data_IF_886920755729
#
_entry.id   IF_886920755729
#
_cell.length_a   1.000
_cell.length_b   1.000
_cell.length_c   1.000
_cell.angle_alpha   90.00
_cell.angle_beta   90.00
_cell.angle_gamma   90.00
#
_symmetry.space_group_name_H-M   'P 1'
#
loop_
_entity.id
_entity.type
_entity.pdbx_description
1 polymer ?
#
# COMPACT_ATOMS: atom_id res chain seq x y z
N UNK A 1 26.25 74.16 -61.66
CA UNK A 1 26.45 72.51 -61.88
C UNK A 1 25.67 72.10 -61.02
N UNK A 2 24.36 71.61 -61.65
CA UNK A 2 23.76 70.71 -60.78
C UNK A 2 23.47 69.69 -60.63
N UNK A 3 23.76 69.16 -59.16
CA UNK A 3 23.99 67.71 -58.88
C UNK A 3 22.36 67.51 -59.20
N UNK A 4 22.16 65.87 -59.90
CA UNK A 4 21.00 65.35 -60.01
C UNK A 4 20.61 65.16 -58.73
N UNK A 5 18.98 65.90 -58.58
CA UNK A 5 18.35 65.09 -57.83
C UNK A 5 17.89 63.88 -58.17
N UNK A 6 18.18 62.41 -57.67
CA UNK A 6 17.32 61.10 -57.58
C UNK A 6 16.11 61.13 -57.16
N UNK A 7 15.26 61.67 -57.96
CA UNK A 7 13.72 61.73 -57.74
C UNK A 7 13.42 59.98 -56.42
N UNK A 8 13.16 61.05 -55.52
CA UNK A 8 12.57 60.03 -54.26
C UNK A 8 11.69 58.81 -54.68
N UNK A 9 10.62 58.81 -55.90
CA UNK A 9 9.84 58.01 -56.33
C UNK A 9 10.86 56.63 -56.98
N UNK A 10 11.90 57.05 -57.42
CA UNK A 10 12.85 56.02 -57.98
C UNK A 10 13.66 55.24 -56.44
N UNK A 11 14.13 55.77 -55.97
CA UNK A 11 14.36 55.38 -54.30
C UNK A 11 13.71 54.06 -53.70
N UNK A 12 12.44 54.16 -53.68
CA UNK A 12 11.57 54.24 -52.99
C UNK A 12 10.77 52.71 -54.16
N UNK A 13 10.41 52.86 -55.53
CA UNK A 13 10.31 52.01 -55.99
C UNK A 13 11.26 50.94 -56.53
N UNK A 14 12.23 51.32 -56.16
CA UNK A 14 13.43 50.54 -56.57
C UNK A 14 13.79 49.72 -54.83
N UNK A 15 13.18 49.88 -54.22
CA UNK A 15 13.55 49.13 -52.53
C UNK A 15 11.67 48.57 -52.36
N UNK A 16 10.77 48.90 -53.14
CA UNK A 16 9.77 47.96 -53.19
C UNK A 16 9.61 47.27 -53.96
N UNK A 17 10.36 47.44 -55.27
CA UNK A 17 10.75 45.88 -56.13
C UNK A 17 11.42 45.22 -55.32
N UNK A 18 12.54 45.57 -54.52
CA UNK A 18 13.30 44.71 -54.02
C UNK A 18 12.74 43.88 -52.88
N UNK A 19 11.44 44.11 -52.25
CA UNK A 19 11.04 43.72 -51.14
C UNK A 19 9.77 42.75 -51.75
N UNK A 20 9.13 42.49 -52.74
CA UNK A 20 8.40 41.61 -53.73
C UNK A 20 8.88 40.54 -53.44
N UNK A 21 9.84 39.82 -53.22
CA UNK A 21 10.34 38.25 -53.02
C UNK A 21 9.95 38.14 -51.79
N UNK A 22 9.96 38.68 -50.75
CA UNK A 22 9.50 38.53 -49.38
C UNK A 22 8.09 39.05 -49.28
N UNK A 23 7.70 39.52 -49.36
CA UNK A 23 6.28 39.84 -49.64
C UNK A 23 5.85 38.78 -50.36
N UNK A 24 5.67 37.90 -51.06
CA UNK A 24 5.47 36.94 -51.86
C UNK A 24 5.42 35.83 -50.31
N UNK A 25 6.78 35.57 -50.07
CA UNK A 25 6.96 34.58 -49.24
C UNK A 25 6.13 35.07 -47.43
N UNK A 26 6.00 36.03 -47.27
CA UNK A 26 5.15 36.69 -46.21
C UNK A 26 3.82 35.58 -46.48
N UNK A 27 3.07 36.06 -46.86
CA UNK A 27 1.52 35.21 -48.04
C UNK A 27 1.34 33.63 -48.08
N UNK A 28 2.57 33.32 -47.98
CA UNK A 28 2.79 31.73 -48.38
C UNK A 28 2.52 31.10 -46.86
N UNK A 29 3.52 31.50 -45.82
CA UNK A 29 3.94 31.82 -44.79
C UNK A 29 2.70 32.07 -43.65
N UNK A 30 1.92 32.45 -44.24
CA UNK A 30 0.79 33.48 -43.23
C UNK A 30 1.09 34.12 -41.85
N UNK A 31 2.88 34.93 -42.36
CA UNK A 31 3.14 35.37 -41.42
C UNK A 31 3.41 37.12 -41.65
N UNK A 32 3.23 38.47 -41.16
CA UNK A 32 3.14 39.60 -41.64
C UNK A 32 3.97 40.41 -41.09
N UNK A 33 4.55 40.88 -42.08
CA UNK A 33 5.92 41.88 -41.45
C UNK A 33 6.61 41.95 -40.33
N UNK A 34 6.04 41.62 -39.12
CA UNK A 34 6.68 42.19 -38.13
C UNK A 34 6.84 40.83 -37.45
N UNK A 35 5.86 39.68 -37.73
CA UNK A 35 6.50 38.34 -36.95
C UNK A 35 7.26 37.73 -37.72
N UNK A 36 8.27 38.20 -38.63
CA UNK A 36 8.71 37.40 -38.91
C UNK A 36 10.68 37.60 -39.24
N UNK A 37 11.55 36.58 -38.56
CA UNK A 37 12.65 37.31 -38.32
C UNK A 37 13.52 37.78 -40.03
N UNK A 38 13.44 37.51 -41.20
CA UNK A 38 13.36 37.71 -42.29
C UNK A 38 12.85 38.97 -42.26
N UNK A 39 11.44 39.33 -42.63
CA UNK A 39 11.19 40.21 -42.70
C UNK A 39 11.52 41.50 -41.87
N UNK A 40 12.15 41.34 -40.33
CA UNK A 40 13.09 42.32 -39.35
C UNK A 40 14.09 42.69 -39.86
N UNK A 41 14.73 41.64 -40.64
CA UNK A 41 15.95 41.97 -41.29
C UNK A 41 16.35 42.92 -42.09
N UNK A 42 15.47 42.72 -43.16
CA UNK A 42 15.05 43.57 -44.49
C UNK A 42 14.91 44.46 -43.59
N UNK A 43 14.17 45.03 -43.37
CA UNK A 43 13.46 46.57 -42.53
C UNK A 43 14.99 47.08 -42.27
N UNK A 44 15.63 46.52 -41.20
CA UNK A 44 16.99 46.81 -40.66
C UNK A 44 17.73 47.69 -42.25
N UNK A 45 17.83 46.79 -43.42
CA UNK A 45 18.30 47.03 -44.32
C UNK A 45 18.02 48.12 -45.13
N UNK A 46 16.70 48.13 -45.31
CA UNK A 46 16.45 48.98 -46.08
C UNK A 46 16.21 50.38 -45.27
N UNK A 47 16.01 50.52 -43.99
CA UNK A 47 16.45 51.51 -42.92
C UNK A 47 17.58 52.45 -43.29
N UNK A 48 18.75 51.72 -43.19
CA UNK A 48 20.17 51.87 -43.62
C UNK A 48 20.66 52.62 -44.78
N UNK A 49 20.00 52.17 -45.90
CA UNK A 49 19.85 52.39 -47.45
C UNK A 49 19.33 53.86 -47.28
N UNK A 50 18.41 53.86 -46.80
CA UNK A 50 17.46 55.46 -46.77
C UNK A 50 17.89 56.44 -46.12
N UNK A 51 18.51 56.01 -44.86
CA UNK A 51 18.96 57.13 -44.03
C UNK A 51 20.74 57.34 -44.74
N UNK A 52 21.36 56.54 -45.43
CA UNK A 52 22.39 56.74 -46.07
C UNK A 52 22.14 57.60 -47.59
N UNK A 53 21.45 57.38 -47.85
CA UNK A 53 20.82 57.99 -49.69
C UNK A 53 20.17 59.24 -48.68
N UNK A 54 19.70 59.11 -48.12
CA UNK A 54 18.23 60.72 -47.57
C UNK A 54 19.84 61.76 -46.65
N UNK A 55 20.85 61.33 -46.31
CA UNK A 55 21.42 61.67 -45.77
C UNK A 55 22.81 62.75 -46.82
N UNK A 56 22.94 61.89 -47.93
CA UNK A 56 24.01 61.99 -48.84
C UNK A 56 23.20 63.19 -49.73
N UNK A 57 21.97 63.12 -49.91
CA UNK A 57 20.95 64.20 -51.06
C UNK A 57 20.53 65.32 -49.90
N UNK A 58 20.74 65.32 -48.52
CA UNK A 58 20.30 66.41 -47.43
C UNK A 58 18.49 66.23 -47.52
N UNK A 59 18.28 65.00 -47.54
CA UNK A 59 16.97 64.42 -47.41
C UNK A 59 16.43 64.32 -45.99
N UNK A 60 15.50 65.38 -44.87
CA UNK A 60 15.32 65.15 -43.72
C UNK A 60 14.72 63.80 -43.35
N UNK A 61 13.56 63.74 -44.49
CA UNK A 61 12.20 62.80 -44.43
C UNK A 61 12.68 61.33 -44.28
N UNK A 62 13.41 61.34 -45.50
CA UNK A 62 14.27 59.54 -45.23
C UNK A 62 14.97 59.28 -44.60
N UNK A 63 16.03 60.57 -43.55
CA UNK A 63 16.63 60.15 -42.25
C UNK A 63 15.92 60.15 -41.22
N UNK A 64 14.34 60.51 -41.45
CA UNK A 64 13.43 60.35 -39.89
C UNK A 64 12.57 58.92 -40.42
N UNK A 65 12.12 58.57 -41.28
CA UNK A 65 11.64 57.31 -41.68
C UNK A 65 12.47 56.07 -41.27
N UNK A 66 13.78 56.08 -41.61
CA UNK A 66 15.09 55.35 -41.36
C UNK A 66 15.54 55.16 -40.16
N UNK A 67 15.05 56.53 -39.06
CA UNK A 67 15.19 55.97 -37.95
C UNK A 67 14.15 55.14 -37.00
N UNK A 68 12.65 56.11 -37.78
CA UNK A 68 11.73 54.93 -36.81
C UNK A 68 11.48 53.73 -37.37
N UNK A 69 11.61 53.18 -38.59
CA UNK A 69 12.26 51.71 -38.96
C UNK A 69 12.70 51.33 -38.05
N UNK A 70 14.16 51.81 -38.22
CA UNK A 70 15.13 51.07 -37.13
C UNK A 70 14.63 50.94 -35.81
N UNK A 71 14.05 51.79 -35.34
CA UNK A 71 13.48 51.91 -33.61
C UNK A 71 12.57 50.87 -33.24
N UNK A 72 11.51 50.49 -34.85
CA UNK A 72 10.76 49.51 -34.29
C UNK A 72 11.25 48.01 -34.50
N UNK A 73 12.60 47.60 -35.89
CA UNK A 73 13.26 46.95 -35.90
C UNK A 73 13.57 46.13 -34.26
N UNK A 74 14.08 47.51 -33.74
CA UNK A 74 14.52 47.05 -32.33
C UNK A 74 14.20 46.72 -31.06
N UNK A 75 12.53 47.08 -31.53
CA UNK A 75 11.28 46.82 -30.00
C UNK A 75 10.98 45.45 -30.60
N UNK A 76 11.03 45.14 -31.86
CA UNK A 76 10.62 43.82 -32.49
C UNK A 76 11.40 42.52 -31.95
N UNK A 77 12.92 42.88 -31.92
CA UNK A 77 13.74 42.10 -31.33
C UNK A 77 13.86 41.86 -30.16
N UNK A 78 13.60 42.88 -29.46
CA UNK A 78 13.49 42.85 -27.74
C UNK A 78 12.43 42.23 -27.90
N UNK A 79 10.79 42.01 -27.50
CA UNK A 79 9.78 41.29 -27.68
C UNK A 79 9.99 39.77 -28.33
N UNK A 80 10.87 39.37 -29.46
CA UNK A 80 11.10 38.29 -29.71
C UNK A 80 12.30 37.40 -28.73
N UNK A 81 13.06 38.33 -28.09
CA UNK A 81 13.82 37.99 -27.05
C UNK A 81 13.22 37.43 -25.41
N UNK A 82 12.45 38.38 -25.66
CA UNK A 82 11.27 38.32 -24.31
C UNK A 82 10.62 37.35 -24.57
N UNK A 83 9.84 37.02 -25.74
CA UNK A 83 9.10 35.63 -25.97
C UNK A 83 9.98 34.21 -25.90
N UNK A 84 11.06 34.24 -26.72
CA UNK A 84 11.69 33.06 -26.45
C UNK A 84 12.18 33.20 -25.09
N UNK A 85 12.81 33.97 -24.08
CA UNK A 85 13.10 33.89 -22.36
C UNK A 85 11.57 32.95 -22.22
N UNK A 86 10.83 33.77 -22.19
CA UNK A 86 9.57 33.36 -21.67
C UNK A 86 8.99 31.79 -21.58
N UNK A 87 8.84 31.44 -23.23
CA UNK A 87 8.96 30.15 -23.77
C UNK A 87 10.00 29.06 -23.05
N UNK A 88 11.05 29.27 -22.64
CA UNK A 88 12.13 28.85 -22.22
C UNK A 88 11.70 28.81 -20.46
N UNK A 89 11.65 29.45 -19.81
CA UNK A 89 11.49 29.58 -18.63
C UNK A 89 9.96 29.02 -18.13
N UNK A 90 9.07 28.66 -19.06
CA UNK A 90 7.82 27.75 -19.47
C UNK A 90 7.84 26.45 -19.46
N UNK A 91 8.81 26.14 -20.12
CA UNK A 91 9.17 24.60 -20.66
C UNK A 91 10.18 24.22 -19.39
N UNK A 92 11.08 25.14 -18.77
CA UNK A 92 12.02 24.56 -17.68
C UNK A 92 11.04 24.14 -16.44
N UNK A 93 9.91 25.48 -15.96
CA UNK A 93 8.55 25.44 -14.92
C UNK A 93 8.05 24.15 -15.06
N UNK A 94 8.03 23.59 -16.44
CA UNK A 94 6.86 22.28 -16.90
C UNK A 94 7.74 21.37 -16.31
N UNK A 95 8.71 21.14 -17.20
CA UNK A 95 10.12 19.78 -16.73
C UNK A 95 10.12 19.46 -15.28
N UNK A 96 10.10 20.90 -14.83
CA UNK A 96 10.15 20.53 -12.85
C UNK A 96 9.03 20.23 -12.28
N UNK A 97 8.02 20.50 -12.91
CA UNK A 97 6.71 20.38 -12.15
C UNK A 97 6.29 18.94 -12.19
N UNK A 98 6.56 18.23 -13.84
CA UNK A 98 6.26 16.73 -14.28
C UNK A 98 7.30 16.20 -13.14
N UNK A 99 9.07 16.10 -12.99
CA UNK A 99 9.16 15.61 -12.22
C UNK A 99 9.05 15.65 -10.59
N UNK A 100 8.53 17.03 -10.12
CA UNK A 100 8.06 16.59 -8.82
C UNK A 100 7.05 15.71 -8.54
N UNK A 101 6.12 15.44 -9.43
CA UNK A 101 4.89 14.94 -9.45
C UNK A 101 4.94 13.40 -10.01
N UNK A 102 5.81 13.24 -10.61
CA UNK A 102 6.53 12.00 -10.88
C UNK A 102 7.15 11.54 -8.94
N UNK A 103 8.20 12.22 -8.39
CA UNK A 103 8.60 12.01 -7.50
C UNK A 103 7.72 11.88 -6.35
N UNK A 104 6.45 12.35 -6.21
CA UNK A 104 5.74 12.66 -4.96
C UNK A 104 4.65 11.20 -5.64
N UNK A 105 4.12 10.91 -7.05
CA UNK A 105 3.57 9.69 -7.20
C UNK A 105 4.16 8.26 -6.71
N UNK A 106 4.98 8.47 -7.00
CA UNK A 106 6.04 7.17 -6.79
C UNK A 106 6.65 7.09 -5.35
N UNK A 107 6.53 8.28 -4.42
CA UNK A 107 6.74 8.28 -2.78
C UNK A 107 4.97 7.59 -2.34
N UNK A 108 4.46 8.13 -3.16
CA UNK A 108 3.34 7.53 -2.19
C UNK A 108 2.39 6.27 -2.40
N UNK A 109 3.12 6.32 -4.11
CA UNK A 109 2.83 4.28 -3.91
C UNK A 109 3.67 3.74 -3.59
N UNK A 110 5.25 4.08 -2.68
CA UNK A 110 5.81 3.42 -2.10
C UNK A 110 5.26 2.93 -0.74
N UNK A 111 4.86 4.26 0.05
CA UNK A 111 4.08 4.57 1.11
C UNK A 111 3.34 3.54 1.17
N UNK A 112 1.96 3.32 0.35
CA UNK A 112 0.98 2.81 0.17
C UNK A 112 1.49 0.87 -0.12
N UNK A 113 2.62 0.71 -0.92
CA UNK A 113 3.10 -0.66 -0.73
C UNK A 113 3.60 -0.84 0.94
N UNK A 114 4.40 0.13 1.07
CA UNK A 114 4.93 -0.38 2.46
C UNK A 114 3.57 -0.49 3.34
N UNK A 115 2.78 0.12 3.50
CA UNK A 115 1.06 -0.01 4.47
C UNK A 115 0.90 -1.20 4.14
N UNK A 116 0.24 -1.69 3.18
CA UNK A 116 -0.23 -2.79 2.81
C UNK A 116 1.05 -4.06 3.23
N UNK A 117 2.01 -4.02 3.05
CA UNK A 117 3.00 -4.89 3.52
C UNK A 117 3.10 -5.29 4.93
N UNK A 118 2.58 -4.02 5.85
CA UNK A 118 2.88 -3.81 7.49
C UNK A 118 1.05 -4.79 7.77
N UNK A 119 0.10 -4.35 6.93
CA UNK A 119 -0.67 -4.25 7.39
C UNK A 119 -0.98 -6.32 7.21
N UNK A 120 -0.60 -6.85 6.33
CA UNK A 120 -0.35 -7.75 5.75
C UNK A 120 0.30 -8.85 6.67
N UNK A 121 1.12 -8.27 7.03
CA UNK A 121 2.40 -9.11 8.15
C UNK A 121 1.34 -8.75 9.39
N UNK A 122 0.92 -8.23 10.02
CA UNK A 122 -0.07 -7.90 11.28
C UNK A 122 -0.63 -8.97 10.94
N UNK A 123 -1.81 -9.31 10.24
CA UNK A 123 -2.52 -10.10 9.70
C UNK A 123 -2.40 -11.83 10.50
N UNK A 124 -0.95 -11.77 9.35
CA UNK A 124 -0.47 -13.04 9.14
C UNK A 124 0.06 -13.48 11.20
N UNK A 125 0.50 -12.38 11.90
CA UNK A 125 1.03 -12.61 12.68
C UNK A 125 -0.37 -12.62 14.03
N UNK A 126 -1.90 -11.96 13.85
CA UNK A 126 -2.49 -12.17 14.59
C UNK A 126 -3.28 -13.73 13.92
N UNK A 127 -3.12 -14.32 13.03
CA UNK A 127 -3.80 -15.87 12.49
C UNK A 127 -2.67 -16.68 13.01
N UNK A 128 -1.28 -16.38 13.01
CA UNK A 128 -0.55 -17.73 13.23
C UNK A 128 -0.42 -17.61 14.88
N UNK A 129 -0.52 -16.38 15.98
CA UNK A 129 -1.03 -16.27 17.35
C UNK A 129 -2.34 -17.35 17.76
N UNK A 130 -3.88 -17.36 17.17
CA UNK A 130 -4.69 -17.65 16.77
C UNK A 130 -4.37 -19.10 17.06
N UNK A 131 -4.16 -19.58 16.01
CA UNK A 131 -3.41 -20.96 15.57
C UNK A 131 -2.76 -21.71 17.08
N UNK A 132 -1.54 -20.94 17.46
CA UNK A 132 -0.81 -21.53 18.39
C UNK A 132 -1.68 -21.29 19.80
N UNK A 133 -2.53 -20.55 20.13
CA UNK A 133 -3.35 -20.69 21.14
C UNK A 133 -4.14 -21.75 21.22
N UNK A 134 -4.77 -21.96 20.05
CA UNK A 134 -5.90 -22.70 19.54
C UNK A 134 -5.15 -24.23 19.43
N UNK A 135 -3.86 -24.52 19.27
CA UNK A 135 -3.51 -25.32 19.57
C UNK A 135 -2.95 -26.06 20.88
N UNK A 136 -2.50 -25.16 21.79
CA UNK A 136 -1.89 -25.36 23.06
C UNK A 136 -3.44 -25.38 23.97
N UNK A 137 -4.88 -25.08 23.66
CA UNK A 137 -5.89 -25.22 24.13
C UNK A 137 -6.09 -26.87 23.91
N UNK A 138 -6.18 -27.36 22.59
CA UNK A 138 -6.82 -28.58 22.43
C UNK A 138 -5.27 -29.31 22.89
N UNK A 139 -4.31 -28.81 22.98
CA UNK A 139 -3.49 -30.00 23.98
C UNK A 139 -3.37 -30.37 24.88
N UNK A 140 -4.10 -28.95 25.60
CA UNK A 140 -4.29 -29.36 27.42
C UNK A 140 -5.57 -29.94 27.45
N UNK A 141 -6.26 -29.74 26.34
CA UNK A 141 -7.81 -30.57 27.08
C UNK A 141 -7.63 -31.92 26.57
N UNK A 142 -6.90 -32.34 25.68
CA UNK A 142 -6.53 -34.20 25.36
C UNK A 142 -6.00 -34.26 26.70
N UNK A 143 -5.22 -33.71 26.99
CA UNK A 143 -4.28 -33.87 28.23
C UNK A 143 -5.18 -33.80 29.25
N UNK A 144 -5.89 -33.05 29.60
CA UNK A 144 -6.78 -33.20 30.66
C UNK A 144 -8.03 -34.24 30.69
N UNK A 145 -8.38 -34.97 29.55
CA UNK A 145 -9.26 -35.62 29.51
C UNK A 145 -8.39 -37.29 29.35
N UNK A 146 -7.40 -37.24 28.96
CA UNK A 146 -6.85 -38.42 29.64
C UNK A 146 -6.14 -38.40 30.79
N UNK A 147 -5.98 -37.55 31.93
CA UNK A 147 -5.56 -37.21 33.19
C UNK A 147 -6.86 -37.85 33.73
N UNK A 148 -8.37 -37.56 33.43
CA UNK A 148 -9.35 -37.62 34.31
C UNK A 148 -9.88 -39.19 33.81
N UNK A 149 -9.79 -39.62 32.71
CA UNK A 149 -9.64 -41.07 32.16
C UNK A 149 -9.01 -41.62 32.91
N UNK A 150 -7.64 -41.55 33.10
CA UNK A 150 -6.62 -42.41 34.33
C UNK A 150 -7.29 -42.41 35.54
N UNK A 151 -7.57 -41.37 35.90
CA UNK A 151 -8.17 -40.79 37.38
C UNK A 151 -9.59 -42.07 37.66
N UNK A 152 -10.59 -41.66 36.66
CA UNK A 152 -11.86 -42.55 36.76
C UNK A 152 -10.82 -44.20 36.90
N UNK A 153 -10.02 -44.41 35.61
CA UNK A 153 -9.88 -46.02 36.11
C UNK A 153 -9.50 -46.40 37.00
N UNK A 154 -8.58 -45.39 38.24
CA UNK A 154 -7.64 -45.63 39.39
C UNK A 154 -9.02 -46.05 40.07
N UNK A 155 -10.05 -44.66 40.28
CA UNK A 155 -10.74 -44.84 41.51
C UNK A 155 -12.08 -46.08 41.27
N UNK A 156 -12.25 -46.66 40.21
CA UNK A 156 -13.04 -47.61 39.85
C UNK A 156 -12.02 -49.06 39.75
N UNK A 157 -10.54 -48.99 39.89
CA UNK A 157 -10.01 -50.25 40.80
C UNK A 157 -10.00 -50.41 41.58
N UNK A 158 -9.94 -48.91 42.62
CA UNK A 158 -9.82 -49.32 43.94
C UNK A 158 -11.43 -49.66 45.06
N UNK A 159 -12.51 -48.77 44.02
CA UNK A 159 -13.78 -49.44 44.53
C UNK A 159 -14.18 -50.82 43.97
N UNK A 160 -13.66 -51.62 42.99
CA UNK A 160 -13.50 -52.92 42.90
C UNK A 160 -12.84 -53.74 43.84
N UNK A 161 -12.22 -53.20 44.22
CA UNK A 161 -10.77 -53.75 45.54
C UNK A 161 -11.40 -53.35 46.95
N UNK A 162 -12.05 -52.41 47.10
CA UNK A 162 -13.02 -52.47 48.14
C UNK A 162 -14.06 -53.09 48.37
N UNK A 163 -14.92 -53.55 46.85
CA UNK A 163 -16.05 -54.49 47.20
C UNK A 163 -15.54 -55.52 46.96
N UNK A 164 -14.64 -56.25 46.37
CA UNK A 164 -13.65 -57.75 46.76
C UNK A 164 -13.44 -58.12 47.94
N UNK A 165 -12.91 -56.48 49.04
CA UNK A 165 -12.42 -57.04 50.28
C UNK A 165 -13.41 -57.18 51.21
N UNK A 166 -14.67 -56.13 50.65
CA UNK A 166 -15.97 -56.21 51.74
C UNK A 166 -16.82 -57.61 51.88
N UNK A 167 -16.79 -57.79 50.48
CA UNK A 167 -17.65 -59.74 50.24
C UNK A 167 -16.50 -60.46 50.95
N UNK A 168 -14.95 -60.47 50.85
CA UNK A 168 -14.44 -61.41 51.59
C UNK A 168 -14.54 -61.75 52.58
N UNK A 169 -14.88 -60.05 53.63
CA UNK A 169 -15.08 -60.47 54.82
C UNK A 169 -16.46 -60.51 55.22
N UNK A 170 -17.61 -60.70 54.48
CA UNK A 170 -18.95 -60.87 54.34
C UNK A 170 -19.09 -62.69 54.53
N UNK A 171 -18.78 -63.18 53.32
CA UNK A 171 -18.55 -64.56 53.48
C UNK A 171 -17.25 -65.29 54.55
N UNK A 172 -16.31 -64.89 55.10
CA UNK A 172 -15.95 -65.55 56.52
C UNK A 172 -16.74 -65.25 57.44
N UNK A 173 -17.13 -63.71 58.02
CA UNK A 173 -18.13 -63.69 58.71
C UNK A 173 -19.27 -64.97 58.80
N UNK A 174 -19.83 -64.90 57.67
CA UNK A 174 -21.23 -65.79 57.31
C UNK A 174 -20.34 -67.13 57.61
N UNK A 175 -19.54 -67.76 57.39
CA UNK A 175 -19.07 -69.13 57.44
C UNK A 175 -18.59 -69.38 58.91
N UNK A 176 -17.85 -68.00 59.94
CA UNK A 176 -18.25 -68.32 61.11
C UNK A 176 -19.55 -68.22 61.80
N UNK A 177 -20.63 -67.78 61.36
CA UNK A 177 -21.95 -67.70 62.12
C UNK A 177 -22.35 -69.25 62.12
N UNK A 178 -22.14 -69.49 60.71
CA UNK A 178 -22.54 -70.76 60.26
C UNK A 178 -22.15 -72.37 61.48
N UNK A 179 -20.67 -72.43 61.44
CA UNK A 179 -19.94 -72.92 62.56
C UNK A 179 -20.26 -72.83 64.03
N UNK A 180 -20.70 -71.12 64.18
CA UNK A 180 -21.02 -70.89 65.57
C UNK A 180 -22.82 -71.82 65.57
N UNK A 181 -23.35 -71.55 64.68
CA UNK A 181 -24.61 -72.37 64.32
C UNK A 181 -25.00 -73.44 64.42
N UNK A 182 -24.08 -74.18 64.10
CA UNK A 182 -23.50 -75.89 64.09
C UNK A 182 -23.23 -76.15 65.55
N UNK A 183 -22.05 -75.50 65.89
CA UNK A 183 -21.88 -76.04 67.57
C UNK A 183 -22.58 -76.03 68.24
N UNK A 184 -23.81 -75.05 68.10
CA UNK A 184 -24.81 -74.64 69.03
C UNK A 184 -25.70 -76.14 68.77
N UNK A 185 -26.15 -76.39 67.69
CA UNK A 185 -27.19 -77.48 67.31
C UNK A 185 -26.73 -78.58 68.08
N UNK A 186 -25.24 -78.88 67.81
CA UNK A 186 -24.48 -80.15 68.44
C UNK A 186 -24.53 -80.17 70.13
N UNK A 187 -24.59 -78.69 70.74
CA UNK A 187 -24.71 -78.78 71.86
C UNK A 187 -26.46 -79.42 72.41
N UNK A 188 -27.22 -78.72 71.78
CA UNK A 188 -28.48 -78.73 72.25
C UNK A 188 -29.01 -80.02 72.00
N UNK A 189 -28.47 -81.11 71.07
CA UNK A 189 -28.56 -82.82 70.42
C UNK A 189 -28.05 -83.31 71.56
N UNK A 190 -27.24 -83.26 72.11
CA UNK A 190 -26.40 -83.43 73.38
C UNK A 190 -27.21 -83.74 74.53
N UNK A 191 -27.45 -81.98 74.57
CA UNK A 191 -28.47 -81.96 75.86
C UNK A 191 -29.63 -82.91 75.95
N UNK A 192 -30.40 -82.73 74.75
CA UNK A 192 -31.60 -83.81 74.83
C UNK A 192 -31.22 -85.10 74.75
N UNK A 193 -30.02 -85.41 74.29
CA UNK A 193 -29.63 -86.75 74.46
C UNK A 193 -29.56 -87.00 76.25
N UNK A 194 -28.98 -86.68 76.73
CA UNK A 194 -28.57 -86.61 78.67
C UNK A 194 -29.79 -86.36 78.72
N UNK A 195 -30.95 -85.87 78.82
CA UNK A 195 -32.24 -85.71 79.14
C UNK A 195 -32.96 -87.07 79.04
N UNK A 196 -33.35 -87.45 77.58
CA UNK A 196 -33.67 -88.94 77.28
C UNK A 196 -33.38 -89.97 78.08
N UNK A 197 -32.10 -90.36 78.41
CA UNK A 197 -31.05 -90.96 79.12
C UNK A 197 -31.61 -91.28 80.32
N UNK A 198 -31.40 -89.62 80.78
CA UNK A 198 -32.00 -89.47 82.24
C UNK A 198 -33.24 -90.15 82.65
N UNK A 199 -34.34 -89.73 81.79
CA UNK A 199 -36.25 -90.21 81.54
C UNK A 199 -36.04 -91.64 81.83
N UNK A 200 -35.04 -92.08 80.62
CA UNK A 200 -35.12 -94.02 81.06
C UNK A 200 -34.41 -94.32 81.74
N UNK A 201 -33.65 -93.43 82.37
CA UNK A 201 -32.80 -93.88 83.72
C UNK A 201 -34.27 -94.14 85.16
N UNK A 202 -35.12 -93.64 85.25
CA UNK A 202 -35.87 -92.98 85.86
C UNK A 202 -37.56 -93.85 85.70
N UNK A 203 -37.43 -94.41 84.69
CA UNK A 203 -38.57 -95.44 84.37
C UNK A 203 -38.16 -96.69 84.67
N UNK A 204 -37.13 -96.95 84.82
CA UNK A 204 -35.95 -98.62 85.34
C UNK A 204 -36.09 -98.67 86.70
N UNK A 205 -36.67 -97.40 87.63
CA UNK A 205 -36.76 -97.82 89.10
C UNK A 205 -38.33 -97.67 89.34
#
# INVERSE_FOLDING_TARGET
MSFQTIPRTAVRSWLSLVRLPLTATELVVGKQGADWPPAVAFDGFEAGVKKGVGTLIGDSQLVQEGMLERGKVEQLRDAAELEAAAEQRRAEAKAGFDERKETVQERAQRVEREAEERKAKLEREEADRKRAVEETARRKEEAARKADQARQKTVAAQERQARAARLAAESEALDHEQEAAAAKADVLGVDQALKATKTARKQQR
#
